data_IF_435889454288
#
_entry.id   IF_435889454288
#
_cell.length_a   1.000
_cell.length_b   1.000
_cell.length_c   1.000
_cell.angle_alpha   90.00
_cell.angle_beta   90.00
_cell.angle_gamma   90.00
#
_symmetry.space_group_name_H-M   'P 1'
#
loop_
_entity.id
_entity.type
_entity.pdbx_description
1 polymer ?
#
# COMPACT_ATOMS: atom_id res chain seq x y z
N UNK A 1 16.64 -2.63 -2.06
CA UNK A 1 15.06 -2.10 -1.89
C UNK A 1 15.09 -0.91 -2.10
N UNK A 2 15.59 0.25 -2.66
CA UNK A 2 15.16 1.55 -3.43
C UNK A 2 14.99 1.75 -4.58
N UNK A 3 15.84 0.47 -5.39
CA UNK A 3 14.97 0.42 -7.12
C UNK A 3 13.91 -0.27 -6.98
N UNK A 4 13.35 -1.45 -6.03
CA UNK A 4 12.22 -1.84 -6.05
C UNK A 4 11.25 -1.45 -5.84
N UNK A 5 10.98 -0.73 -4.41
CA UNK A 5 10.47 0.25 -3.48
C UNK A 5 10.20 1.94 -3.70
N UNK A 6 11.42 2.39 -3.82
CA UNK A 6 11.42 3.78 -4.08
C UNK A 6 11.00 4.29 -5.76
N UNK A 7 12.07 3.79 -6.79
CA UNK A 7 11.98 4.22 -7.75
C UNK A 7 10.62 3.78 -8.78
N UNK A 8 9.93 2.62 -8.02
CA UNK A 8 8.48 2.31 -8.90
C UNK A 8 7.64 3.25 -8.26
N UNK A 9 7.69 3.40 -7.58
CA UNK A 9 6.73 4.03 -6.42
C UNK A 9 6.80 5.74 -7.16
N UNK A 10 8.03 6.13 -7.14
CA UNK A 10 8.16 7.56 -8.05
C UNK A 10 7.79 7.34 -9.11
N UNK A 11 8.19 6.34 -10.13
CA UNK A 11 7.73 6.93 -11.38
C UNK A 11 5.84 6.46 -11.55
N UNK A 12 5.38 5.70 -10.65
CA UNK A 12 3.92 5.56 -10.58
C UNK A 12 3.32 7.14 -10.21
N UNK A 13 4.11 7.39 -8.78
CA UNK A 13 3.30 9.14 -8.61
C UNK A 13 3.76 10.58 -9.83
N UNK A 14 4.94 9.59 -10.67
CA UNK A 14 5.25 11.17 -11.64
C UNK A 14 3.76 10.89 -13.07
N UNK A 15 3.85 9.28 -13.47
CA UNK A 15 2.57 9.55 -14.17
C UNK A 15 1.40 9.25 -13.58
N UNK A 16 0.90 9.52 -12.33
CA UNK A 16 -0.25 9.71 -11.99
C UNK A 16 -0.51 11.39 -11.85
N UNK A 17 0.83 11.88 -11.89
CA UNK A 17 0.83 13.61 -12.06
C UNK A 17 0.49 14.06 -13.67
N UNK A 18 0.71 13.40 -13.86
CA UNK A 18 0.11 12.98 -16.00
C UNK A 18 -1.14 12.71 -16.59
N UNK A 19 -1.57 11.67 -16.06
CA UNK A 19 -1.82 10.69 -16.57
C UNK A 19 -3.15 10.30 -15.84
N UNK A 20 -3.34 10.67 -14.68
CA UNK A 20 -4.55 9.81 -14.02
C UNK A 20 -5.55 10.80 -14.18
N UNK A 21 -6.81 9.88 -14.12
CA UNK A 21 -7.98 11.20 -14.64
C UNK A 21 -8.64 11.82 -13.50
N UNK A 22 -9.54 13.13 -13.53
CA UNK A 22 -10.29 13.01 -12.43
C UNK A 22 -10.83 11.95 -11.85
N UNK A 23 -11.12 12.14 -10.78
CA UNK A 23 -11.57 11.16 -9.29
C UNK A 23 -11.08 9.73 -9.46
N UNK A 24 -9.73 9.91 -10.16
CA UNK A 24 -8.72 8.60 -10.28
C UNK A 24 -8.26 8.38 -9.04
N UNK A 25 -7.78 6.85 -9.06
CA UNK A 25 -7.30 6.76 -7.67
C UNK A 25 -5.26 5.96 -7.96
N UNK A 26 -4.68 6.60 -6.90
CA UNK A 26 -3.13 6.02 -7.16
C UNK A 26 -3.44 5.51 -5.72
N UNK A 27 -2.81 3.71 -5.77
CA UNK A 27 -2.21 3.17 -4.79
C UNK A 27 -0.81 2.70 -4.71
N UNK A 28 -0.53 3.59 -3.92
CA UNK A 28 0.76 2.85 -3.47
C UNK A 28 1.22 2.06 -1.81
N UNK A 29 1.86 0.96 -2.46
CA UNK A 29 2.33 -0.06 -1.63
C UNK A 29 3.26 0.09 -0.04
N UNK A 30 3.02 0.27 0.77
CA UNK A 30 3.60 0.57 1.95
C UNK A 30 4.16 -0.54 2.77
N UNK A 31 4.42 -0.53 4.11
CA UNK A 31 4.26 -1.75 5.06
C UNK A 31 3.50 -1.84 6.39
N UNK A 32 3.27 -2.73 6.76
CA UNK A 32 2.67 -1.93 8.06
C UNK A 32 3.40 -2.05 9.29
N UNK A 33 4.78 -3.39 9.27
CA UNK A 33 5.45 -3.96 9.87
C UNK A 33 6.22 -2.17 10.37
N UNK A 34 6.45 -1.63 9.38
CA UNK A 34 7.68 -0.61 9.46
C UNK A 34 7.02 0.89 10.62
N UNK A 35 5.83 0.82 10.37
CA UNK A 35 5.30 1.99 11.27
C UNK A 35 4.94 0.87 12.78
N UNK A 36 4.54 -0.04 12.79
CA UNK A 36 4.35 -0.72 14.20
C UNK A 36 5.53 -1.36 14.60
N UNK A 37 6.41 -1.92 14.16
CA UNK A 37 7.61 -2.75 15.27
C UNK A 37 8.73 -2.52 13.77
N UNK A 38 9.48 -1.20 13.76
CA UNK A 38 10.36 -1.44 13.33
C UNK A 38 11.62 -2.49 13.66
N UNK A 39 12.03 -3.23 12.85
CA UNK A 39 13.29 -3.90 12.79
C UNK A 39 14.39 -3.88 12.42
N UNK A 40 15.55 -4.29 13.58
CA UNK A 40 17.15 -3.77 13.29
C UNK A 40 17.26 -3.93 11.84
N UNK A 41 16.94 -5.30 11.56
CA UNK A 41 17.42 -6.37 10.70
C UNK A 41 17.21 -6.03 9.40
N UNK A 42 16.30 -5.20 9.13
CA UNK A 42 15.27 -4.48 7.97
C UNK A 42 15.92 -2.70 8.01
N UNK A 43 16.63 -2.41 8.30
CA UNK A 43 16.34 -0.70 7.95
C UNK A 43 16.80 -0.39 6.63
N UNK A 44 17.28 -1.64 6.07
CA UNK A 44 17.45 -0.48 4.50
C UNK A 44 16.15 -0.66 3.81
N UNK A 45 14.96 -1.90 4.00
CA UNK A 45 13.57 -1.90 3.68
C UNK A 45 12.91 -1.03 4.50
N UNK A 46 13.00 -0.85 5.63
CA UNK A 46 11.94 0.03 6.58
C UNK A 46 12.22 1.72 5.97
N UNK A 47 13.88 1.91 5.41
CA UNK A 47 13.82 3.45 4.93
C UNK A 47 13.42 3.44 3.71
N UNK A 48 13.71 2.33 2.82
CA UNK A 48 12.93 2.58 1.68
C UNK A 48 11.32 2.66 1.42
N UNK A 49 10.73 1.88 2.32
CA UNK A 49 9.04 2.07 3.11
C UNK A 49 8.99 3.48 3.33
N UNK A 50 9.78 4.02 4.51
CA UNK A 50 9.03 4.99 4.63
C UNK A 50 9.91 6.42 3.47
N UNK A 51 10.24 6.30 2.65
CA UNK A 51 10.32 6.68 1.11
C UNK A 51 8.90 7.18 0.52
N UNK A 52 8.17 5.95 0.76
CA UNK A 52 7.65 5.77 -0.03
C UNK A 52 6.29 6.07 0.76
N UNK A 53 5.96 6.34 1.64
CA UNK A 53 5.26 6.58 2.97
C UNK A 53 4.99 8.26 2.78
N UNK A 54 6.64 8.89 2.72
CA UNK A 54 6.38 10.42 2.73
C UNK A 54 5.93 10.69 1.45
N UNK A 55 6.32 9.91 -0.21
CA UNK A 55 6.23 10.85 -1.24
C UNK A 55 4.29 10.15 -1.35
N UNK A 56 3.75 8.98 -0.81
CA UNK A 56 2.44 9.08 -0.80
C UNK A 56 1.88 10.57 -0.25
N UNK A 57 2.22 10.73 1.32
CA UNK A 57 1.70 12.28 1.57
C UNK A 57 1.75 13.72 0.62
N UNK A 58 3.10 13.24 0.14
CA UNK A 58 3.46 14.50 -0.83
C UNK A 58 2.63 14.57 -1.63
N UNK A 59 2.05 13.31 -2.37
CA UNK A 59 1.17 13.14 -3.50
C UNK A 59 -0.05 13.69 -3.31
N UNK A 60 -0.43 13.60 -1.86
CA UNK A 60 -1.98 13.54 -1.62
C UNK A 60 -2.32 15.28 -1.42
N UNK A 61 -0.90 15.76 -1.01
CA UNK A 61 -0.93 17.05 -0.97
C UNK A 61 -0.77 17.97 -1.89
N UNK A 62 -0.20 17.35 -3.33
CA UNK A 62 -0.18 18.05 -4.13
C UNK A 62 -1.29 18.60 -5.05
N UNK A 63 -0.32 19.85 -5.55
CA UNK A 63 -1.74 20.32 -6.20
C UNK A 63 -1.67 20.35 -7.86
N UNK A 64 -0.75 19.41 -8.22
CA UNK A 64 -0.39 18.87 -9.43
C UNK A 64 -1.28 17.78 -9.96
N UNK A 65 -1.96 17.35 -8.70
CA UNK A 65 -2.85 15.74 -9.34
C UNK A 65 -4.21 16.13 -10.00
N UNK A 66 -5.01 14.75 -10.72
CA UNK A 66 -5.93 15.43 -11.46
C UNK A 66 -6.75 15.84 -10.14
N UNK A 67 -8.18 16.99 -10.68
CA UNK A 67 -9.11 17.04 -10.12
C UNK A 67 -9.91 15.95 -8.87
N UNK A 68 -10.17 15.85 -7.79
CA UNK A 68 -10.63 14.61 -6.94
C UNK A 68 -10.20 13.69 -6.87
N UNK A 69 -8.86 13.29 -7.20
CA UNK A 69 -8.06 11.83 -7.28
C UNK A 69 -7.78 11.50 -5.95
N UNK A 70 -7.32 10.05 -5.61
CA UNK A 70 -7.13 10.33 -4.26
C UNK A 70 -5.85 9.16 -4.24
N UNK A 71 -5.34 9.51 -3.47
CA UNK A 71 -3.45 8.80 -2.97
C UNK A 71 -3.84 7.82 -1.41
N UNK A 72 -3.86 6.79 -1.90
CA UNK A 72 -4.08 5.75 -0.71
C UNK A 72 -2.86 4.79 -0.43
N UNK A 73 -2.47 4.76 0.54
CA UNK A 73 -1.14 3.87 0.80
C UNK A 73 -1.79 2.92 1.47
N UNK A 74 -2.09 1.58 0.20
CA UNK A 74 -1.71 0.34 1.54
C UNK A 74 -0.51 -0.43 2.47
N UNK A 75 -0.84 -0.82 3.26
CA UNK A 75 -0.24 -0.91 4.30
C UNK A 75 -0.45 -2.73 4.77
N UNK A 76 0.22 -3.79 3.95
CA UNK A 76 0.43 -4.72 4.23
C UNK A 76 1.04 -5.28 5.64
N UNK A 77 0.86 -6.26 6.33
CA UNK A 77 1.81 -7.21 6.87
C UNK A 77 2.58 -8.06 6.39
N UNK A 78 1.45 -9.18 5.98
CA UNK A 78 1.96 -10.65 5.37
C UNK A 78 1.39 -10.80 4.21
N UNK A 79 1.69 -10.60 2.78
CA UNK A 79 0.66 -11.43 1.70
C UNK A 79 1.08 -12.99 1.57
N UNK A 80 -0.25 -13.60 0.83
CA UNK A 80 -0.41 -14.75 0.96
C UNK A 80 0.63 -14.94 -0.33
N UNK A 81 1.84 -15.22 -0.72
CA UNK A 81 2.72 -15.29 -2.26
C UNK A 81 3.01 -16.80 -2.37
N UNK A 82 3.44 -17.65 -2.97
CA UNK A 82 4.03 -18.75 -3.00
C UNK A 82 5.95 -18.74 -2.49
N UNK A 83 6.43 -16.93 -2.69
CA UNK A 83 7.55 -17.09 -2.65
C UNK A 83 7.32 -16.79 -0.59
N UNK A 84 6.54 -15.87 -0.13
CA UNK A 84 6.21 -15.71 1.50
C UNK A 84 6.22 -17.20 1.95
N UNK A 85 5.42 -18.03 1.34
CA UNK A 85 5.46 -19.42 1.67
C UNK A 85 6.43 -20.53 2.11
N UNK A 86 7.17 -20.34 0.80
CA UNK A 86 8.79 -20.79 0.78
C UNK A 86 10.00 -20.14 1.85
N UNK A 87 9.98 -18.80 2.23
CA UNK A 87 10.97 -17.88 2.27
C UNK A 87 10.09 -18.60 4.65
N UNK A 88 9.04 -18.36 4.66
CA UNK A 88 8.39 -18.36 5.94
C UNK A 88 7.56 -19.34 5.81
N UNK A 89 7.81 -21.10 6.09
CA UNK A 89 7.10 -22.27 5.58
C UNK A 89 6.55 -22.76 7.52
N UNK A 90 7.06 -22.24 8.35
CA UNK A 90 6.45 -22.64 9.54
C UNK A 90 5.70 -21.67 10.65
N UNK A 91 5.36 -20.44 9.51
CA UNK A 91 4.13 -19.26 9.82
C UNK A 91 2.52 -19.64 9.64
N UNK A 92 1.74 -19.23 10.57
CA UNK A 92 0.84 -19.20 10.47
C UNK A 92 -0.34 -18.05 9.62
N UNK A 93 -0.10 -18.96 8.18
CA UNK A 93 -0.95 -18.05 6.85
C UNK A 93 -2.10 -17.86 6.86
N UNK A 94 -3.04 -18.40 7.88
CA UNK A 94 -4.28 -18.03 8.16
C UNK A 94 -4.55 -17.07 8.50
N UNK A 95 -3.31 -15.81 8.69
CA UNK A 95 -3.29 -14.82 9.25
C UNK A 95 -2.78 -13.93 8.03
N UNK A 96 -2.45 -14.43 7.25
CA UNK A 96 -1.84 -13.65 5.62
C UNK A 96 -3.21 -13.14 4.50
N UNK A 97 -2.66 -11.85 4.48
CA UNK A 97 -3.60 -11.03 3.53
C UNK A 97 -3.77 -12.12 2.11
N UNK A 98 -4.49 -13.00 1.89
CA UNK A 98 -4.97 -13.39 0.27
C UNK A 98 -4.62 -12.30 -1.04
N UNK A 99 -3.68 -12.32 -2.15
CA UNK A 99 -3.44 -11.28 -3.13
C UNK A 99 -5.30 -11.43 -3.64
N UNK A 100 -5.83 -11.83 -3.73
CA UNK A 100 -7.27 -11.91 -4.50
C UNK A 100 -8.04 -10.88 -3.65
N UNK A 101 -8.25 -11.13 -2.00
CA UNK A 101 -8.81 -10.42 -1.16
C UNK A 101 -8.63 -8.78 -1.18
N UNK A 102 -6.93 -8.50 -1.26
CA UNK A 102 -5.93 -7.52 -2.08
C UNK A 102 -6.81 -6.85 -3.07
N UNK A 103 -6.94 -7.61 -4.28
CA UNK A 103 -7.64 -7.13 -5.58
C UNK A 103 -8.45 -6.87 -5.43
N UNK A 104 -9.86 -7.62 -4.99
CA UNK A 104 -11.12 -7.19 -4.38
C UNK A 104 -11.42 -6.18 -3.97
N UNK A 105 -10.61 -5.68 -2.88
CA UNK A 105 -10.64 -4.47 -1.98
C UNK A 105 -10.26 -3.44 -2.47
N UNK A 106 -9.33 -3.35 -3.72
CA UNK A 106 -8.51 -2.09 -4.56
C UNK A 106 -9.57 -2.20 -5.55
N UNK A 107 -10.41 -3.08 -6.63
CA UNK A 107 -11.68 -2.73 -7.31
C UNK A 107 -12.25 -2.26 -6.71
N UNK A 108 -13.17 -2.54 -5.33
CA UNK A 108 -14.31 -1.93 -4.76
C UNK A 108 -13.73 -0.01 -4.68
N UNK A 109 -12.79 0.17 -4.53
CA UNK A 109 -12.19 1.47 -3.98
C UNK A 109 -12.33 1.97 -5.46
N UNK A 110 -11.05 1.43 -6.38
CA UNK A 110 -11.56 1.96 -8.06
C UNK A 110 -12.76 2.47 -8.76
N UNK A 111 -13.43 1.42 -8.00
CA UNK A 111 -15.40 1.97 -8.56
C UNK A 111 -15.77 2.50 -7.92
N UNK A 112 -15.37 3.00 -6.69
CA UNK A 112 -15.64 4.26 -5.83
C UNK A 112 -16.42 3.95 -4.89
N UNK A 113 -16.54 2.53 -4.27
CA UNK A 113 -17.39 1.83 -3.17
C UNK A 113 -16.50 2.27 -2.61
N UNK A 114 -16.81 2.38 -0.84
CA UNK A 114 -15.56 2.75 0.60
C UNK A 114 -14.77 3.39 0.09
N UNK A 115 -14.34 4.00 -0.73
CA UNK A 115 -13.23 4.82 -1.24
C UNK A 115 -12.80 5.47 -0.33
N UNK A 116 -11.60 5.50 0.48
CA UNK A 116 -10.70 6.08 1.81
C UNK A 116 -10.69 7.46 1.33
N UNK A 117 -10.18 8.48 2.28
CA UNK A 117 -10.16 9.41 2.52
C UNK A 117 -8.66 9.74 1.34
N UNK A 118 -8.67 11.04 1.00
CA UNK A 118 -7.37 11.36 0.28
C UNK A 118 -6.07 11.01 1.22
N UNK A 119 -4.95 10.66 0.75
CA UNK A 119 -3.67 10.90 1.93
C UNK A 119 -4.07 9.24 3.24
N UNK A 120 -4.75 8.80 3.10
CA UNK A 120 -4.97 7.46 4.08
C UNK A 120 -4.08 6.61 3.99
N UNK A 121 -3.63 5.82 5.21
CA UNK A 121 -2.95 4.92 5.20
C UNK A 121 -3.81 4.07 5.71
N UNK A 122 -4.35 2.33 4.65
CA UNK A 122 -4.68 1.31 5.11
C UNK A 122 -3.83 -0.03 5.17
N UNK A 123 -3.63 0.25 6.62
CA UNK A 123 -3.53 -1.53 7.46
C UNK A 123 -3.95 -2.28 7.09
N UNK A 124 -3.62 -2.90 6.46
CA UNK A 124 -4.54 -4.65 5.83
C UNK A 124 -4.62 -5.47 7.15
N UNK A 125 -5.48 -5.58 7.63
CA UNK A 125 -5.47 -6.75 8.83
C UNK A 125 -6.31 -7.68 8.29
N UNK A 126 -5.97 -9.37 8.69
CA UNK A 126 -6.91 -10.40 8.15
C UNK A 126 -7.46 -10.63 9.70
N UNK A 127 -9.27 -10.59 9.23
CA UNK A 127 -9.98 -10.96 10.52
C UNK A 127 -11.27 -11.71 9.96
N UNK A 128 -11.21 -13.05 10.46
CA UNK A 128 -12.76 -14.17 9.80
C UNK A 128 -12.49 -14.07 8.72
N UNK A 129 -11.03 -14.34 8.13
CA UNK A 129 -10.83 -14.95 6.54
C UNK A 129 -11.27 -14.00 5.80
N UNK A 130 -11.06 -12.48 6.26
CA UNK A 130 -11.03 -10.93 4.91
C UNK A 130 -10.04 -10.18 5.49
N UNK A 131 -9.80 -9.41 4.55
CA UNK A 131 -9.22 -8.42 5.06
C UNK A 131 -9.94 -6.60 5.37
N UNK A 132 -9.26 -6.26 6.51
CA UNK A 132 -10.16 -5.70 7.05
C UNK A 132 -9.04 -4.08 7.19
N UNK A 133 -9.32 -3.36 6.34
CA UNK A 133 -8.38 -2.11 6.39
C UNK A 133 -9.08 -1.30 7.67
N UNK A 134 -8.27 -1.07 8.11
CA UNK A 134 -7.72 -0.09 8.94
C UNK A 134 -7.02 1.38 8.91
N UNK A 135 -7.38 2.35 9.20
CA UNK A 135 -6.84 3.72 8.78
C UNK A 135 -6.18 4.47 9.72
N UNK A 136 -4.87 4.71 9.50
CA UNK A 136 -3.85 5.13 10.43
C UNK A 136 -3.23 6.65 9.85
#
# INVERSE_FOLDING_TARGET
MHQYNVMTSLLAAHLSSHFLNQNGLLILTGAGGVINNPSHNMIAYSLSKIAVHTLAQNMANSKNMAENSRIITILPKEIDTPQNREDMPKEDFTTWAQTDQIAGLLRMWADGYNLPKNGSFALLNVSNNSIVPEYI
#
